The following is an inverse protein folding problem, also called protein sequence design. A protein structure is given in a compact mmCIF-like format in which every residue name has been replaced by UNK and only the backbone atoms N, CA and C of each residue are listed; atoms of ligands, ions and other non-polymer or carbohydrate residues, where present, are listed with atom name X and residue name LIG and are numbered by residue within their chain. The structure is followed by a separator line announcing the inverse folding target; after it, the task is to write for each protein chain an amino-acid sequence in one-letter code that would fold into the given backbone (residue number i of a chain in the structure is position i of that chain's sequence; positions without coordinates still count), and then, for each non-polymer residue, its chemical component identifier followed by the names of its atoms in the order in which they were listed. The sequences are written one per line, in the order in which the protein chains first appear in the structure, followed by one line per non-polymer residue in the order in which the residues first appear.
data_IF_096070008804
#
_entry.id   IF_096070008804
#
_cell.length_a   1.000
_cell.length_b   1.000
_cell.length_c   1.000
_cell.angle_alpha   90.00
_cell.angle_beta   90.00
_cell.angle_gamma   90.00
#
_symmetry.space_group_name_H-M   'P 1'
#
loop_
_entity.id
_entity.type
_entity.pdbx_description
1 polymer ?
#
# COMPACT_ATOMS: atom_id res chain seq x y z
N UNK A 1 -11.76 -3.80 -11.61
CA UNK A 1 -13.66 -5.13 -12.00
C UNK A 1 -12.32 -6.19 -11.52
N UNK A 2 -11.76 -7.06 -12.32
CA UNK A 2 -11.34 -8.29 -12.06
C UNK A 2 -10.48 -8.35 -10.77
N UNK A 3 -9.33 -7.56 -10.52
CA UNK A 3 -9.13 -7.95 -9.29
C UNK A 3 -9.67 -7.81 -7.89
N UNK A 4 -10.26 -7.42 -7.59
CA UNK A 4 -11.35 -7.18 -6.26
C UNK A 4 -12.35 -7.91 -6.41
N UNK A 5 -12.91 -8.73 -7.68
CA UNK A 5 -13.86 -9.97 -7.92
C UNK A 5 -13.01 -11.52 -7.36
N UNK A 6 -11.73 -11.39 -7.42
CA UNK A 6 -10.62 -12.46 -7.44
C UNK A 6 -10.32 -12.57 -5.56
N UNK A 7 -9.74 -11.31 -5.63
CA UNK A 7 -9.37 -10.85 -4.13
C UNK A 7 -10.75 -10.28 -2.92
N UNK A 8 -11.00 -10.20 -3.16
CA UNK A 8 -12.16 -9.57 -2.36
C UNK A 8 -11.60 -7.53 -2.38
N UNK A 9 -11.92 -7.01 -0.98
CA UNK A 9 -11.66 -5.33 -1.42
C UNK A 9 -10.18 -5.43 -0.52
N UNK A 10 -9.23 -4.65 -1.41
CA UNK A 10 -8.12 -4.91 -0.52
C UNK A 10 -7.98 -3.47 -0.49
N UNK A 11 -8.14 -2.25 0.49
CA UNK A 11 -7.30 -0.97 1.02
C UNK A 11 -6.22 -0.26 1.02
N UNK A 12 -5.81 0.36 0.68
CA UNK A 12 -4.40 1.60 0.67
C UNK A 12 -3.23 1.35 -0.17
N UNK A 13 -3.29 0.10 -0.38
CA UNK A 13 -1.99 -0.36 -1.76
C UNK A 13 -1.54 0.30 -2.79
N UNK A 14 -2.82 0.64 -3.46
CA UNK A 14 -2.85 1.32 -4.81
C UNK A 14 -2.70 2.81 -4.33
N UNK A 15 -2.56 3.65 -3.57
CA UNK A 15 -2.79 4.49 -2.72
C UNK A 15 -0.73 4.88 -2.25
N UNK A 16 -1.19 4.06 -1.50
CA UNK A 16 0.44 3.90 -0.96
C UNK A 16 2.07 3.81 -1.33
N UNK A 17 1.87 2.88 -1.91
CA UNK A 17 2.91 2.25 -2.57
C UNK A 17 3.21 3.58 -4.39
N UNK A 18 2.42 3.76 -5.07
CA UNK A 18 2.90 4.76 -5.94
C UNK A 18 3.12 5.90 -5.30
N UNK A 19 2.42 6.56 -4.50
CA UNK A 19 3.49 7.84 -3.77
C UNK A 19 4.71 7.36 -2.74
N UNK A 20 4.96 6.28 -2.22
CA UNK A 20 6.21 5.93 -1.47
C UNK A 20 6.97 5.59 -2.99
N UNK A 21 6.87 5.21 -3.60
CA UNK A 21 7.63 4.93 -5.15
C UNK A 21 8.01 6.16 -6.13
N UNK A 22 7.14 7.06 -5.56
CA UNK A 22 7.00 8.82 -6.37
C UNK A 22 8.29 9.08 -5.81
N UNK A 23 8.43 9.07 -4.45
CA UNK A 23 9.30 9.79 -3.61
C UNK A 23 10.78 9.09 -3.61
N UNK A 24 10.79 8.08 -3.98
CA UNK A 24 11.85 7.15 -4.49
C UNK A 24 13.01 7.19 -5.71
N UNK A 25 12.27 7.37 -6.56
CA UNK A 25 12.45 6.85 -8.31
C UNK A 25 11.74 8.49 -8.97
N UNK A 26 11.29 9.34 -8.62
CA UNK A 26 10.69 10.72 -8.99
C UNK A 26 9.56 10.63 -9.97
N UNK A 27 9.15 11.42 -10.90
CA UNK A 27 8.13 11.75 -11.31
C UNK A 27 7.83 10.85 -12.56
N UNK A 28 8.68 10.24 -13.32
CA UNK A 28 8.54 9.59 -14.39
C UNK A 28 7.86 8.50 -14.41
N UNK A 29 6.97 8.81 -15.24
CA UNK A 29 5.74 7.40 -15.06
C UNK A 29 6.47 5.90 -15.25
N UNK A 30 7.10 6.47 -16.47
CA UNK A 30 7.84 5.01 -17.43
C UNK A 30 8.55 4.30 -16.49
N UNK A 31 9.03 4.91 -15.23
CA UNK A 31 9.98 3.99 -14.05
C UNK A 31 9.12 3.79 -13.21
N UNK A 32 7.66 4.52 -13.02
CA UNK A 32 6.80 4.22 -11.82
C UNK A 32 6.14 3.82 -12.09
N UNK A 33 5.23 3.15 -13.32
CA UNK A 33 4.43 2.33 -13.10
C UNK A 33 4.93 1.09 -13.09
N UNK A 34 6.15 0.39 -13.42
CA UNK A 34 6.62 -1.05 -13.41
C UNK A 34 6.94 -1.27 -12.22
N UNK A 35 7.88 0.19 -11.25
CA UNK A 35 8.36 -0.21 -10.03
C UNK A 35 7.26 0.07 -8.80
N UNK A 36 6.00 0.67 -9.26
CA UNK A 36 4.51 0.46 -8.51
C UNK A 36 4.01 -0.58 -7.76
N UNK A 37 3.88 -1.45 -9.61
CA UNK A 37 3.56 -2.54 -9.42
C UNK A 37 4.38 -3.84 -9.08
N UNK A 38 5.92 -4.02 -8.73
CA UNK A 38 6.52 -4.39 -8.39
C UNK A 38 6.90 -4.50 -6.78
N UNK A 39 7.18 -3.31 -6.13
CA UNK A 39 6.70 -3.31 -4.92
C UNK A 39 5.42 -3.24 -4.13
N UNK A 40 4.38 -3.26 -4.92
CA UNK A 40 3.07 -3.39 -4.25
C UNK A 40 2.75 -4.42 -4.42
N UNK A 41 2.73 -5.36 -5.63
CA UNK A 41 2.84 -7.00 -5.77
C UNK A 41 3.88 -7.90 -4.86
N UNK A 42 5.10 -7.12 -4.29
CA UNK A 42 5.86 -8.07 -3.15
C UNK A 42 5.36 -7.69 -2.04
N UNK A 43 4.64 -5.99 -1.44
CA UNK A 43 4.60 -5.70 -0.12
C UNK A 43 2.95 -6.44 -0.06
N UNK A 44 2.36 -7.08 -1.05
CA UNK A 44 1.33 -7.67 -1.04
C UNK A 44 1.36 -8.91 -0.78
N UNK A 45 1.98 -9.49 -1.31
CA UNK A 45 2.59 -10.72 -0.97
C UNK A 45 2.97 -11.23 0.35
N UNK A 46 4.15 -10.27 1.14
CA UNK A 46 4.51 -10.26 2.17
C UNK A 46 3.36 -10.22 3.30
N UNK A 47 2.47 -9.20 2.97
CA UNK A 47 0.87 -8.80 4.00
C UNK A 47 -0.23 -10.54 4.08
N UNK A 48 -0.04 -11.18 2.17
CA UNK A 48 -0.68 -12.26 2.50
C UNK A 48 -0.10 -12.79 3.46
N UNK A 49 1.23 -13.45 3.76
CA UNK A 49 1.73 -14.23 4.33
C UNK A 49 1.86 -14.08 5.48
N UNK A 50 2.01 -12.37 6.76
CA UNK A 50 1.49 -12.17 7.63
C UNK A 50 0.22 -12.84 8.14
N UNK A 51 -0.53 -12.02 7.39
CA UNK A 51 -2.27 -12.61 7.46
C UNK A 51 -2.21 -13.95 7.77
N UNK A 52 -1.97 -14.88 7.07
CA UNK A 52 -2.28 -16.29 7.27
C UNK A 52 -1.16 -17.22 8.39
N UNK A 53 0.07 -16.76 9.07
CA UNK A 53 0.69 -17.05 9.87
C UNK A 53 0.53 -16.41 11.40
N UNK A 54 -0.16 -15.30 11.48
CA UNK A 54 -0.32 -14.78 12.71
C UNK A 54 -1.04 -15.03 13.54
N UNK A 55 -2.26 -15.48 12.95
CA UNK A 55 -3.67 -15.98 13.84
C UNK A 55 -3.75 -17.17 13.67
N UNK A 56 -3.16 -17.98 13.27
CA UNK A 56 -3.40 -19.51 12.75
C UNK A 56 -4.75 -20.03 13.72
N UNK A 57 -5.51 -21.22 13.18
CA UNK A 57 -5.37 -21.50 12.04
C UNK A 57 -6.89 -20.44 11.99
N UNK A 58 -7.11 -19.20 12.31
CA UNK A 58 -8.02 -18.51 11.95
C UNK A 58 -7.17 -17.62 10.63
N UNK A 59 -8.21 -17.26 9.38
CA UNK A 59 -7.63 -16.54 8.75
C UNK A 59 -8.15 -14.70 8.42
N UNK A 60 -7.12 -13.79 8.93
CA UNK A 60 -7.40 -12.89 8.93
C UNK A 60 -7.32 -12.39 7.54
N UNK A 61 -8.11 -11.55 6.62
CA UNK A 61 -8.64 -11.02 5.62
C UNK A 61 -7.30 -10.24 5.73
N UNK A 62 -6.27 -10.10 4.16
CA UNK A 62 -5.31 -9.01 4.16
C UNK A 62 -5.55 -7.85 4.22
N UNK A 63 -6.43 -7.38 3.52
CA UNK A 63 -7.34 -6.45 3.34
C UNK A 63 -7.24 -5.26 4.90
N UNK A 64 -7.50 -6.06 5.91
CA UNK A 64 -6.87 -5.65 7.57
C UNK A 64 -5.79 -5.00 7.62
N UNK A 65 -4.81 -6.25 6.74
CA UNK A 65 -3.27 -6.20 7.69
C UNK A 65 -3.11 -5.09 6.60
N UNK A 66 -3.49 -4.82 5.44
CA UNK A 66 -2.86 -3.38 4.97
C UNK A 66 -3.37 -2.18 4.78
N UNK A 67 -4.72 -2.12 5.16
CA UNK A 67 -5.21 -0.81 5.88
C UNK A 67 -4.26 -0.40 7.64
N UNK A 68 -4.21 -1.45 8.42
CA UNK A 68 -3.48 -1.12 9.71
C UNK A 68 -1.92 -0.82 9.11
N UNK A 69 -1.52 -0.92 8.11
CA UNK A 69 0.06 -0.19 7.81
C UNK A 69 0.04 0.67 6.96
N UNK A 70 -1.26 0.88 6.16
CA UNK A 70 -1.40 2.02 4.57
C UNK A 70 -1.88 3.58 5.39
N UNK A 71 -3.59 2.47 6.79
CA UNK A 71 -3.48 3.80 7.62
C UNK A 71 -2.65 5.20 8.16
N UNK A 72 -1.87 4.34 8.84
CA UNK A 72 -0.87 5.25 9.43
C UNK A 72 0.31 6.11 8.33
N UNK A 73 0.65 5.43 7.24
CA UNK A 73 1.41 5.79 6.70
C UNK A 73 0.55 6.75 5.50
N UNK A 74 -0.79 6.86 5.40
CA UNK A 74 -1.22 8.07 4.91
C UNK A 74 -1.61 9.19 5.31
N UNK A 75 -2.24 9.08 7.28
CA UNK A 75 -1.76 10.03 7.82
C UNK A 75 -0.67 10.70 7.86
N UNK A 76 0.71 10.01 8.26
CA UNK A 76 2.19 10.35 8.32
C UNK A 76 2.12 11.64 7.21
N UNK A 77 1.77 11.07 5.52
CA UNK A 77 2.00 11.89 4.78
C UNK A 77 1.31 13.32 4.64
N UNK A 78 -0.32 13.12 5.15
CA UNK A 78 -1.38 14.08 4.85
C UNK A 78 -0.69 15.22 5.70
N UNK A 79 0.20 14.94 7.31
CA UNK A 79 0.93 15.49 8.62
C UNK A 79 1.74 16.11 7.56
N UNK A 80 2.87 15.52 6.86
CA UNK A 80 4.22 15.94 6.72
C UNK A 80 3.92 17.04 5.39
N UNK A 81 2.93 17.01 4.26
CA UNK A 81 2.54 17.54 3.40
C UNK A 81 1.91 19.61 3.85
N UNK A 82 1.52 19.26 5.28
CA UNK A 82 0.88 20.64 6.04
C UNK A 82 1.91 21.37 6.04
N UNK A 83 3.33 21.53 5.94
CA UNK A 83 4.07 22.09 6.48
C UNK A 83 4.63 23.42 4.97
N UNK A 84 3.60 22.96 4.53
CA UNK A 84 3.68 24.57 3.32
C UNK A 84 2.57 25.50 2.63
N UNK A 85 2.41 25.93 3.94
CA UNK A 85 1.31 26.87 3.92
C UNK A 85 2.09 27.92 4.99
N UNK A 86 2.43 28.89 4.14
CA UNK A 86 2.43 29.90 4.85
C UNK A 86 3.00 30.37 6.00
N UNK A 87 4.31 30.97 6.61
CA UNK A 87 4.72 32.03 7.18
C UNK A 87 5.55 32.85 6.03
#
# INVERSE_FOLDING_TARGET
GAAVSMSGMIGFVGMVIPHAVRMVVGADHRLLLPASALVGGTFLVAADTVARTVLAPAEIPVGIVTALGGGPLFIYLLVYRKSGLAV
#
